data_IF_927438400649
#
_entry.id   IF_927438400649
#
_cell.length_a   1.000
_cell.length_b   1.000
_cell.length_c   1.000
_cell.angle_alpha   90.00
_cell.angle_beta   90.00
_cell.angle_gamma   90.00
#
_symmetry.space_group_name_H-M   'P 1'
#
loop_
_entity.id
_entity.type
_entity.pdbx_description
1 polymer ?
#
# COMPACT_ATOMS: atom_id res chain seq x y z
N UNK A 1 -24.65 30.34 16.55
CA UNK A 1 -23.35 30.86 16.62
C UNK A 1 -22.41 29.75 16.07
N UNK A 2 -22.43 29.48 14.76
CA UNK A 2 -21.56 28.31 14.13
C UNK A 2 -20.28 28.53 13.45
N UNK A 3 -19.41 27.87 14.32
CA UNK A 3 -18.10 28.30 14.01
C UNK A 3 -17.55 28.16 12.68
N UNK A 4 -16.87 28.45 12.11
CA UNK A 4 -16.37 28.25 10.80
C UNK A 4 -15.28 27.03 10.17
N UNK A 5 -15.68 26.28 9.53
CA UNK A 5 -15.11 24.88 9.39
C UNK A 5 -13.98 25.55 8.14
N UNK A 6 -12.61 25.35 9.07
CA UNK A 6 -11.39 25.86 8.11
C UNK A 6 -10.68 24.67 7.06
N UNK A 7 -10.97 25.18 5.91
CA UNK A 7 -11.02 24.00 4.92
C UNK A 7 -8.91 24.11 5.24
N UNK A 8 -8.12 23.29 6.06
CA UNK A 8 -6.75 23.37 5.86
C UNK A 8 -6.01 22.10 4.49
N UNK A 9 -5.53 23.58 3.73
CA UNK A 9 -5.17 23.42 2.17
C UNK A 9 -3.96 22.26 2.27
N UNK A 10 -4.22 21.40 1.58
CA UNK A 10 -3.17 20.40 1.09
C UNK A 10 -1.97 21.25 0.32
N UNK A 11 -0.90 21.18 1.32
CA UNK A 11 0.69 21.50 0.76
C UNK A 11 1.66 20.66 1.83
N UNK A 12 2.41 19.73 1.17
CA UNK A 12 3.74 19.82 1.54
C UNK A 12 3.72 18.68 0.34
N UNK A 13 3.86 18.92 -0.74
CA UNK A 13 4.43 17.54 -1.95
C UNK A 13 6.01 17.97 -2.12
N UNK A 14 6.98 17.52 -1.50
CA UNK A 14 8.15 17.17 -1.75
C UNK A 14 7.75 15.51 -2.55
N UNK A 15 8.55 14.91 -3.85
CA UNK A 15 8.12 13.88 -4.81
C UNK A 15 8.73 12.46 -3.79
N UNK A 16 8.81 12.92 -2.32
CA UNK A 16 9.04 11.41 -1.24
C UNK A 16 7.34 11.57 -0.71
N UNK A 17 6.29 12.41 -1.03
CA UNK A 17 4.84 11.72 -0.61
C UNK A 17 4.14 11.59 -1.30
N UNK A 18 4.09 11.39 -2.82
CA UNK A 18 2.91 11.06 -3.66
C UNK A 18 2.31 9.14 -2.69
N UNK A 19 1.20 9.30 -2.81
CA UNK A 19 0.49 8.04 -2.73
C UNK A 19 0.74 6.92 -3.54
N UNK A 20 0.82 6.03 -3.67
CA UNK A 20 0.70 5.04 -4.23
C UNK A 20 -0.65 4.80 -5.05
N UNK A 21 -1.71 5.05 -4.60
CA UNK A 21 -2.92 5.64 -5.72
C UNK A 21 -2.72 6.78 -6.27
N UNK A 22 -2.18 7.89 -6.00
CA UNK A 22 -2.18 8.73 -6.70
C UNK A 22 -1.07 8.49 -8.02
N UNK A 23 -0.25 7.99 -8.01
CA UNK A 23 0.72 7.48 -9.03
C UNK A 23 -0.08 6.80 -10.00
N UNK A 24 -0.41 5.92 -9.62
CA UNK A 24 -1.69 5.08 -10.36
C UNK A 24 -2.91 5.98 -11.26
N UNK A 25 -3.41 6.18 -10.13
CA UNK A 25 -4.68 6.95 -10.72
C UNK A 25 -3.85 7.98 -11.94
N UNK A 26 -2.59 8.73 -11.71
CA UNK A 26 -1.89 9.54 -12.90
C UNK A 26 -1.85 9.04 -14.16
N UNK A 27 -1.47 7.89 -14.03
CA UNK A 27 -0.82 7.10 -15.46
C UNK A 27 -2.30 6.17 -15.56
N UNK A 28 -3.34 5.69 -15.18
CA UNK A 28 -3.99 4.59 -15.55
C UNK A 28 -5.69 5.38 -15.36
N UNK A 29 -5.81 6.06 -14.84
CA UNK A 29 -7.00 6.79 -14.76
C UNK A 29 -7.82 5.62 -13.30
N UNK A 30 -9.01 6.50 -12.40
CA UNK A 30 -9.65 5.49 -11.71
C UNK A 30 -9.13 3.90 -11.15
N UNK A 31 -9.22 4.03 -10.10
CA UNK A 31 -8.18 2.77 -9.61
C UNK A 31 -9.61 2.05 -8.50
N UNK A 32 -9.18 0.80 -8.40
CA UNK A 32 -9.60 0.21 -7.17
C UNK A 32 -9.17 -0.91 -6.70
N UNK A 33 -9.34 -0.78 -5.02
CA UNK A 33 -8.87 -1.43 -4.12
C UNK A 33 -10.06 -3.44 -3.83
N UNK A 34 -9.22 -4.68 -4.22
CA UNK A 34 -9.74 -5.76 -4.23
C UNK A 34 -9.06 -6.60 -3.07
N UNK A 35 -9.47 -6.95 -1.80
CA UNK A 35 -9.11 -7.74 -0.57
C UNK A 35 -8.97 -9.10 -1.37
N UNK A 36 -7.91 -9.85 -1.39
CA UNK A 36 -7.46 -11.57 -1.51
C UNK A 36 -7.71 -11.72 -0.69
N UNK A 37 -7.25 -11.48 0.48
CA UNK A 37 -6.48 -12.33 1.76
C UNK A 37 -6.69 -11.22 2.56
N UNK A 38 -7.17 -11.49 3.76
CA UNK A 38 -7.71 -10.39 4.88
C UNK A 38 -7.46 -11.42 6.56
N UNK A 39 -7.10 -10.85 7.67
CA UNK A 39 -6.82 -11.62 9.19
C UNK A 39 -6.63 -10.34 9.79
N UNK A 40 -6.59 -10.49 11.11
CA UNK A 40 -6.06 -9.46 12.27
C UNK A 40 -4.89 -8.94 12.08
N UNK A 41 -4.08 -9.97 11.40
CA UNK A 41 -2.40 -9.85 11.26
C UNK A 41 -1.99 -9.17 9.94
N UNK A 42 -2.53 -9.70 9.15
CA UNK A 42 -2.37 -9.10 7.56
C UNK A 42 -3.67 -8.90 6.51
N UNK A 43 -3.01 -7.99 5.48
CA UNK A 43 -4.14 -7.75 4.34
C UNK A 43 -3.37 -8.08 3.24
N UNK A 44 -4.04 -9.08 2.02
CA UNK A 44 -3.79 -8.96 0.60
C UNK A 44 -4.37 -8.45 0.23
N UNK A 45 -4.03 -6.99 -0.74
CA UNK A 45 -4.80 -6.90 -1.80
C UNK A 45 -4.45 -6.66 -3.16
N UNK A 46 -5.41 -6.38 -4.22
CA UNK A 46 -5.01 -5.68 -5.34
C UNK A 46 -5.30 -4.86 -5.55
N UNK A 47 -4.28 -3.52 -6.38
CA UNK A 47 -4.81 -2.74 -7.14
C UNK A 47 -5.23 -2.37 -8.65
N UNK A 48 -6.79 -2.47 -8.87
CA UNK A 48 -6.66 -2.58 -10.14
C UNK A 48 -7.35 -0.90 -11.28
N UNK A 49 -7.12 -1.49 -12.33
CA UNK A 49 -7.88 0.13 -13.34
C UNK A 49 -9.06 -0.09 -13.74
N UNK A 50 -9.82 0.35 -13.44
CA UNK A 50 -11.37 0.21 -13.65
C UNK A 50 -11.81 0.26 -15.22
N UNK A 51 -11.06 1.14 -15.88
CA UNK A 51 -11.16 0.75 -17.16
C UNK A 51 -10.84 -0.61 -18.13
N UNK A 52 -10.19 -1.34 -17.67
CA UNK A 52 -9.72 -2.33 -18.31
C UNK A 52 -9.54 -3.34 -16.93
N UNK A 53 -9.78 -3.80 -15.80
CA UNK A 53 -9.37 -4.32 -15.04
C UNK A 53 -7.91 -4.76 -14.78
N UNK A 54 -7.18 -3.78 -15.51
CA UNK A 54 -5.34 -4.49 -15.35
C UNK A 54 -5.05 -4.36 -13.45
N UNK A 55 -3.96 -5.29 -13.69
CA UNK A 55 -3.75 -5.60 -12.41
C UNK A 55 -2.24 -4.50 -12.19
N UNK A 56 -2.45 -3.21 -11.45
CA UNK A 56 -1.42 -2.67 -11.14
C UNK A 56 -0.70 -2.98 -10.10
N UNK A 57 -1.15 -2.98 -9.36
CA UNK A 57 -0.37 -3.21 -8.10
C UNK A 57 -0.78 -4.73 -6.93
N UNK A 58 -0.09 -5.36 -6.23
CA UNK A 58 -0.48 -6.21 -5.32
C UNK A 58 -0.05 -5.47 -3.69
N UNK A 59 -0.45 -5.42 -2.98
CA UNK A 59 -0.06 -4.91 -1.68
C UNK A 59 -0.25 -5.64 -0.92
N UNK A 60 0.81 -5.87 0.00
CA UNK A 60 1.15 -7.13 1.42
C UNK A 60 1.45 -6.03 2.46
N UNK A 61 -0.07 -6.30 3.01
CA UNK A 61 0.18 -5.57 4.62
C UNK A 61 0.62 -6.55 5.85
N UNK A 62 1.25 -6.02 7.02
CA UNK A 62 1.51 -6.79 8.02
C UNK A 62 1.57 -5.68 9.15
N UNK A 63 0.20 -6.11 9.92
CA UNK A 63 0.26 -5.32 10.90
C UNK A 63 0.89 -5.65 12.03
N UNK A 64 1.04 -4.68 12.78
CA UNK A 64 1.87 -3.94 13.91
C UNK A 64 1.22 -4.79 15.09
N UNK A 65 0.68 -5.87 15.87
CA UNK A 65 -0.73 -6.12 16.26
C UNK A 65 -0.52 -5.99 18.05
N UNK A 66 0.62 -5.57 18.78
CA UNK A 66 0.57 -4.87 19.94
C UNK A 66 -0.15 -3.26 19.62
N UNK A 67 0.58 -2.82 18.60
CA UNK A 67 0.43 -1.31 18.42
C UNK A 67 -1.11 -0.59 18.05
N UNK A 68 -2.08 -1.77 17.81
CA UNK A 68 -3.14 -1.79 16.39
C UNK A 68 -4.21 -1.68 17.79
N UNK A 69 -3.90 -2.00 18.75
CA UNK A 69 -5.41 -1.27 19.99
C UNK A 69 -5.05 -0.15 20.43
N UNK A 70 -3.83 0.85 20.28
CA UNK A 70 -3.75 2.11 20.17
C UNK A 70 -4.94 3.22 19.10
N UNK A 71 -5.23 2.25 18.05
CA UNK A 71 -5.82 2.53 16.67
C UNK A 71 -7.13 1.91 16.45
N UNK A 72 -7.89 1.13 17.46
CA UNK A 72 -8.78 -0.15 17.01
C UNK A 72 -9.64 -0.08 16.28
N UNK A 73 -10.09 1.34 16.28
CA UNK A 73 -11.64 2.13 15.29
C UNK A 73 -10.98 2.41 14.07
N UNK A 74 -9.60 2.66 14.00
CA UNK A 74 -9.10 3.12 12.22
C UNK A 74 -8.92 1.21 11.82
N UNK A 75 -8.20 0.69 12.29
CA UNK A 75 -7.93 -0.42 12.26
C UNK A 75 -9.36 -1.33 11.71
N UNK A 76 -10.55 -1.42 12.33
CA UNK A 76 -11.42 -1.71 12.35
C UNK A 76 -11.93 -1.42 10.72
N UNK A 77 -11.54 -0.08 10.97
CA UNK A 77 -12.38 0.46 9.72
C UNK A 77 -11.57 -0.09 8.07
N UNK A 78 -10.01 -0.47 8.49
CA UNK A 78 -9.29 -1.13 7.36
C UNK A 78 -9.99 -2.34 7.14
N UNK A 79 -10.23 -2.96 8.66
CA UNK A 79 -11.05 -4.75 8.11
C UNK A 79 -12.03 -4.50 7.66
N UNK A 80 -13.06 -3.69 7.28
CA UNK A 80 -13.76 -3.38 7.25
C UNK A 80 -13.88 -3.31 5.52
N UNK A 81 -12.34 -3.55 5.03
CA UNK A 81 -12.72 -2.86 3.40
C UNK A 81 -11.71 -1.26 3.06
N UNK A 82 -12.27 -0.61 3.71
CA UNK A 82 -11.78 1.04 3.13
C UNK A 82 -10.16 1.01 3.17
N UNK A 83 -9.36 1.81 2.11
CA UNK A 83 -7.66 2.26 2.39
C UNK A 83 -7.81 2.36 3.85
N UNK A 84 -6.19 2.08 3.68
CA UNK A 84 -5.32 2.69 5.26
C UNK A 84 -5.54 4.59 5.08
N UNK A 85 -5.29 5.00 3.78
CA UNK A 85 -5.22 6.30 4.01
C UNK A 85 -6.76 7.08 4.24
N UNK A 86 -7.89 6.55 3.36
CA UNK A 86 -9.02 6.88 3.85
C UNK A 86 -9.67 6.97 5.34
N UNK A 87 -9.38 5.73 5.55
CA UNK A 87 -9.56 5.16 7.23
C UNK A 87 -8.67 5.88 8.45
N UNK A 88 -8.02 6.79 8.38
CA UNK A 88 -6.47 7.68 9.04
C UNK A 88 -7.38 8.89 8.56
N UNK A 89 -7.73 9.61 7.21
CA UNK A 89 -8.36 10.93 7.30
C UNK A 89 -9.22 10.66 7.88
N UNK A 90 -10.32 9.67 7.46
CA UNK A 90 -11.69 10.22 8.40
C UNK A 90 -11.76 9.93 10.16
N UNK A 91 -10.75 9.35 10.55
CA UNK A 91 -10.53 9.69 11.59
C UNK A 91 -9.98 10.44 12.21
N UNK A 92 -9.25 11.90 11.25
CA UNK A 92 -8.67 12.69 11.53
C UNK A 92 -7.20 12.45 12.53
N UNK A 93 -6.81 11.22 12.11
CA UNK A 93 -5.30 10.85 12.44
C UNK A 93 -4.12 10.58 11.34
N UNK A 94 -3.53 11.55 12.06
CA UNK A 94 -2.33 11.70 10.70
C UNK A 94 -1.41 9.99 10.99
N UNK A 95 -0.56 10.22 9.52
CA UNK A 95 -0.07 8.87 9.45
C UNK A 95 0.89 9.74 8.57
N UNK A 96 2.69 8.81 8.97
CA UNK A 96 3.41 9.25 7.80
C UNK A 96 4.11 8.07 7.18
N UNK A 97 4.57 8.16 5.87
CA UNK A 97 4.54 7.04 5.08
C UNK A 97 5.98 7.22 5.18
N UNK A 98 7.05 5.81 5.56
CA UNK A 98 8.70 5.78 5.32
C UNK A 98 9.23 4.90 4.42
N UNK A 99 9.27 5.33 2.97
CA UNK A 99 9.92 3.77 2.11
C UNK A 99 10.97 3.72 2.31
N UNK A 100 11.28 2.19 3.12
CA UNK A 100 12.25 1.51 3.21
C UNK A 100 13.21 1.33 2.00
N UNK A 101 12.89 0.35 0.93
CA UNK A 101 13.47 0.10 0.04
C UNK A 101 12.62 0.04 -1.45
N UNK A 102 13.47 0.58 -2.43
CA UNK A 102 12.60 0.00 -3.79
C UNK A 102 13.45 -0.82 -4.54
N UNK A 103 13.11 -1.92 -4.80
CA UNK A 103 13.66 -2.99 -5.37
C UNK A 103 13.50 -3.33 -7.05
N UNK A 104 14.11 -3.65 -8.24
CA UNK A 104 13.61 -3.84 -9.38
C UNK A 104 13.70 -5.39 -9.87
N UNK A 105 13.09 -6.12 -9.40
CA UNK A 105 13.25 -7.84 -10.05
C UNK A 105 12.03 -8.09 -10.50
N UNK A 106 12.51 -9.60 -11.02
CA UNK A 106 11.53 -10.84 -11.33
C UNK A 106 10.62 -10.96 -10.34
N UNK A 107 9.06 -10.91 -10.30
CA UNK A 107 8.32 -11.70 -9.61
C UNK A 107 8.72 -13.14 -9.67
N UNK A 108 7.83 -14.16 -8.58
CA UNK A 108 7.29 -15.41 -8.56
C UNK A 108 6.18 -15.53 -10.21
N UNK A 109 5.74 -16.82 -10.62
CA UNK A 109 5.26 -16.87 -11.57
C UNK A 109 3.79 -16.92 -11.23
N UNK A 110 3.60 -16.73 -10.38
CA UNK A 110 1.99 -16.43 -9.96
C UNK A 110 1.69 -15.51 -9.69
N UNK A 111 2.73 -14.19 -9.07
CA UNK A 111 2.58 -12.94 -9.14
C UNK A 111 2.60 -12.52 -10.44
N UNK A 112 3.48 -12.66 -11.32
CA UNK A 112 3.38 -12.12 -12.65
C UNK A 112 1.94 -13.00 -13.61
N UNK A 113 1.27 -13.81 -13.73
CA UNK A 113 0.61 -13.99 -14.04
C UNK A 113 -0.69 -13.44 -13.83
N UNK A 114 -1.18 -12.58 -12.79
CA UNK A 114 -1.51 -12.19 -12.31
C UNK A 114 -1.72 -10.58 -12.82
N UNK A 115 -0.60 -10.20 -13.25
CA UNK A 115 -0.01 -8.69 -13.96
C UNK A 115 -0.70 -9.24 -15.23
N UNK A 116 -0.48 -10.39 -15.91
CA UNK A 116 -0.29 -10.72 -17.64
C UNK A 116 0.51 -10.47 -18.58
N UNK A 117 1.93 -9.46 -17.71
CA UNK A 117 2.43 -9.11 -18.47
C UNK A 117 3.74 -9.62 -17.55
N UNK A 118 4.60 -10.06 -18.57
CA UNK A 118 6.21 -10.46 -18.00
C UNK A 118 7.61 -9.10 -18.23
N UNK A 119 8.07 -8.84 -17.33
CA UNK A 119 9.29 -8.12 -16.81
C UNK A 119 9.85 -8.16 -15.53
N UNK A 120 10.19 -6.92 -15.16
CA UNK A 120 10.99 -6.33 -14.30
C UNK A 120 9.57 -5.78 -13.73
N UNK A 121 9.21 -6.50 -12.38
CA UNK A 121 8.35 -5.47 -11.31
C UNK A 121 9.34 -4.68 -10.43
N UNK A 122 8.56 -3.38 -9.86
CA UNK A 122 8.66 -2.59 -9.00
C UNK A 122 8.58 -2.88 -7.91
N UNK A 123 9.27 -2.97 -6.88
CA UNK A 123 8.50 -3.39 -5.26
C UNK A 123 8.96 -2.05 -4.60
N UNK A 124 8.48 -2.12 -3.34
CA UNK A 124 8.57 -0.67 -2.58
C UNK A 124 7.98 -1.01 -1.27
N UNK A 125 8.92 -1.18 -0.10
CA UNK A 125 8.51 -1.31 0.71
C UNK A 125 8.56 -0.46 1.90
N UNK A 126 7.52 0.16 2.80
CA UNK A 126 7.06 0.81 3.49
C UNK A 126 6.63 0.65 4.81
N UNK A 127 7.17 1.49 5.80
CA UNK A 127 6.66 1.31 7.25
C UNK A 127 5.64 2.66 7.13
N UNK A 128 4.30 2.51 7.96
CA UNK A 128 3.50 3.30 8.16
C UNK A 128 3.50 3.51 9.75
N UNK A 129 4.00 4.93 9.90
CA UNK A 129 3.66 5.31 11.53
C UNK A 129 2.51 6.36 11.57
N UNK A 130 1.93 5.99 12.89
CA UNK A 130 0.75 7.05 12.77
C UNK A 130 0.91 7.95 14.62
N UNK A 131 0.12 8.59 14.25
CA UNK A 131 -0.27 9.50 15.64
C UNK A 131 1.07 10.60 16.49
N UNK A 132 1.10 11.08 16.98
CA UNK A 132 2.04 12.29 17.50
C UNK A 132 3.35 11.15 17.94
N UNK A 133 2.76 10.18 18.32
CA UNK A 133 3.91 9.53 18.87
C UNK A 133 5.08 8.51 18.21
N UNK A 134 4.20 8.43 16.49
CA UNK A 134 4.63 7.79 15.64
C UNK A 134 5.04 6.26 15.96
N UNK A 135 3.75 5.84 16.05
CA UNK A 135 4.31 4.24 16.45
C UNK A 135 3.85 3.86 15.37
N UNK A 136 4.53 2.39 14.88
CA UNK A 136 4.80 1.89 14.05
C UNK A 136 3.01 1.22 14.21
N UNK A 137 2.83 1.21 13.09
CA UNK A 137 1.18 0.49 12.70
C UNK A 137 1.28 -0.69 11.63
N UNK A 138 2.31 -0.54 10.60
CA UNK A 138 2.08 -1.75 9.63
C UNK A 138 3.10 -1.10 8.44
N UNK A 139 3.78 -2.57 8.35
CA UNK A 139 4.87 -2.95 7.07
C UNK A 139 4.11 -3.17 5.81
N UNK A 140 4.10 -2.06 4.89
CA UNK A 140 3.57 -2.97 3.70
C UNK A 140 4.55 -3.78 2.44
N UNK A 141 4.34 -4.21 1.98
CA UNK A 141 5.17 -4.87 0.69
C UNK A 141 3.99 -4.55 -0.66
N UNK A 142 4.35 -3.36 -1.45
CA UNK A 142 3.83 -3.09 -2.16
C UNK A 142 4.89 -3.62 -3.82
N UNK A 143 4.07 -4.28 -4.80
CA UNK A 143 4.56 -4.75 -5.91
C UNK A 143 4.06 -4.25 -7.21
N UNK A 144 4.04 -3.43 -7.61
CA UNK A 144 4.05 -2.77 -8.86
C UNK A 144 4.24 -3.38 -10.24
N UNK A 145 3.30 -3.41 -11.38
CA UNK A 145 3.09 -4.28 -12.12
C UNK A 145 4.30 -3.76 -13.43
N UNK A 146 4.86 -4.35 -14.32
CA UNK A 146 5.73 -3.96 -15.02
C UNK A 146 5.18 -2.27 -16.05
N UNK A 147 4.63 -2.30 -15.77
CA UNK A 147 3.39 -1.56 -16.91
C UNK A 147 3.72 -0.50 -15.61
N UNK A 148 3.87 -0.08 -14.94
CA UNK A 148 3.42 1.29 -13.80
C UNK A 148 5.17 1.94 -14.04
N UNK A 149 5.34 3.10 -14.35
CA UNK A 149 6.46 3.71 -14.10
C UNK A 149 6.44 4.48 -13.18
N UNK A 150 7.20 3.51 -12.48
CA UNK A 150 7.53 3.80 -10.66
C UNK A 150 8.79 5.44 -10.92
N UNK A 151 8.54 6.01 -10.12
CA UNK A 151 9.55 7.47 -9.61
C UNK A 151 10.92 6.69 -9.39
N UNK A 152 12.35 7.46 -9.89
CA UNK A 152 13.17 6.88 -9.48
C UNK A 152 13.08 7.58 -8.21
N UNK A 153 13.42 6.85 -7.23
CA UNK A 153 13.59 7.07 -6.04
C UNK A 153 15.04 6.35 -5.23
N UNK A 154 15.88 7.15 -4.82
CA UNK A 154 17.21 6.50 -4.06
C UNK A 154 17.21 5.99 -2.74
N UNK A 155 16.87 4.38 -2.72
CA UNK A 155 16.81 3.83 -1.64
C UNK A 155 17.55 2.62 -1.55
N UNK A 156 17.93 1.86 -0.13
CA UNK A 156 18.70 0.55 -0.18
C UNK A 156 17.54 -0.33 -0.89
N UNK A 157 18.56 -1.17 -1.26
CA UNK A 157 17.51 -2.34 -1.61
C UNK A 157 17.42 -3.42 -0.60
N UNK A 158 16.43 -4.37 -0.59
CA UNK A 158 15.89 -5.02 0.70
C UNK A 158 16.73 -6.85 0.89
N UNK A 159 17.06 -7.11 1.99
CA UNK A 159 17.67 -8.68 2.30
C UNK A 159 16.29 -9.82 2.09
N UNK A 160 15.03 -9.25 2.28
CA UNK A 160 14.10 -9.84 2.51
C UNK A 160 13.26 -10.36 1.69
N UNK A 161 13.25 -9.29 0.50
CA UNK A 161 12.20 -9.31 -0.46
C UNK A 161 11.70 -11.33 -1.25
N UNK A 162 12.89 -11.56 -1.19
CA UNK A 162 12.24 -13.09 -1.73
C UNK A 162 11.69 -13.65 -0.20
N UNK A 163 11.72 -13.91 0.60
CA UNK A 163 10.83 -14.87 1.75
C UNK A 163 9.35 -13.87 1.65
N UNK A 164 9.42 -12.61 1.25
CA UNK A 164 8.06 -12.03 1.49
C UNK A 164 7.23 -12.29 0.22
N UNK A 165 8.08 -12.42 -1.07
CA UNK A 165 7.16 -12.85 -2.13
C UNK A 165 7.17 -14.34 -1.86
N UNK A 166 7.41 -15.26 -1.49
CA UNK A 166 7.09 -16.90 -1.28
C UNK A 166 6.04 -16.96 -0.30
N UNK A 167 5.70 -15.58 0.56
CA UNK A 167 4.80 -15.65 1.56
C UNK A 167 3.39 -15.19 0.25
N UNK A 168 3.17 -14.31 -0.26
CA UNK A 168 2.41 -13.57 -1.48
C UNK A 168 2.07 -14.75 -2.21
N UNK A 169 2.95 -15.87 -2.66
CA UNK A 169 2.73 -16.64 -3.81
C UNK A 169 1.72 -17.79 -3.05
N UNK A 170 2.21 -18.24 -1.87
CA UNK A 170 1.49 -19.02 -0.99
C UNK A 170 0.15 -18.23 -0.13
N UNK A 171 0.01 -17.14 -0.16
CA UNK A 171 -1.42 -16.71 0.15
C UNK A 171 -2.46 -16.87 -0.99
N UNK A 172 -1.46 -16.49 -2.17
CA UNK A 172 -2.39 -16.56 -3.40
C UNK A 172 -3.00 -18.03 -4.08
N UNK A 173 -2.12 -19.05 -3.66
CA UNK A 173 -2.20 -20.30 -4.39
C UNK A 173 -3.71 -20.94 -3.25
N UNK A 174 -3.65 -20.10 -2.33
CA UNK A 174 -5.25 -20.59 -1.44
C UNK A 174 -6.51 -19.58 -1.24
N UNK A 175 -6.04 -18.72 -2.34
CA UNK A 175 -7.45 -18.08 -2.31
C UNK A 175 -8.19 -17.92 -3.50
#
# INVERSE_FOLDING_TARGET
MQAPFRKWGILCHTLTTMLSSDILEKQFGPTELVIIAQNANYRLIKTIAKKNQTVLEISFVRFDTPNINIFADVHQTVLRGSSMGKAFTDAGVQFVRTPRSVDHIEVLPDIQSLFGHVGLATIVTVDIFVGPKKVHYCHITEIYSPLVAWPDIKTPKSSHINQTLLEISTLLSRA
#
